data_IF_359339612913
#
_entry.id   IF_359339612913
#
_cell.length_a   1.000
_cell.length_b   1.000
_cell.length_c   1.000
_cell.angle_alpha   90.00
_cell.angle_beta   90.00
_cell.angle_gamma   90.00
#
_symmetry.space_group_name_H-M   'P 1'
#
loop_
_entity.id
_entity.type
_entity.pdbx_description
1 polymer ?
#
# COMPACT_ATOMS: atom_id res chain seq x y z
N UNK A 1 -16.09 -28.72 17.91
CA UNK A 1 -14.94 -28.95 18.07
C UNK A 1 -14.06 -28.00 18.28
N UNK A 2 -13.28 -27.28 18.80
CA UNK A 2 -12.49 -26.28 18.16
C UNK A 2 -11.42 -26.53 18.07
N UNK A 3 -10.30 -26.11 16.74
CA UNK A 3 -9.58 -27.00 16.30
C UNK A 3 -8.13 -26.59 17.01
N UNK A 4 -7.29 -27.71 16.73
CA UNK A 4 -5.91 -27.32 17.32
C UNK A 4 -4.97 -26.30 16.92
N UNK A 5 -4.84 -25.56 17.77
CA UNK A 5 -3.94 -24.51 17.92
C UNK A 5 -2.81 -24.76 17.96
N UNK A 6 -1.81 -25.10 16.90
CA UNK A 6 -0.82 -25.90 16.83
C UNK A 6 0.05 -25.08 17.95
N UNK A 7 1.00 -26.40 18.80
CA UNK A 7 1.67 -25.66 19.75
C UNK A 7 3.08 -25.18 18.61
N UNK A 8 3.50 -24.19 19.14
CA UNK A 8 4.47 -23.51 18.20
C UNK A 8 5.84 -24.09 19.03
N UNK A 9 5.94 -25.17 17.85
CA UNK A 9 7.40 -26.11 18.01
C UNK A 9 8.78 -25.03 17.84
N UNK A 10 9.42 -24.89 19.99
CA UNK A 10 10.18 -24.30 20.25
C UNK A 10 11.92 -24.48 19.57
N UNK A 11 12.43 -24.01 18.52
CA UNK A 11 13.51 -24.16 18.11
C UNK A 11 14.61 -23.88 19.58
N UNK A 12 15.58 -24.48 19.56
CA UNK A 12 17.13 -24.41 20.09
C UNK A 12 17.75 -23.39 20.12
N UNK A 13 18.11 -22.62 21.40
CA UNK A 13 18.65 -21.33 21.33
C UNK A 13 20.39 -22.03 20.13
N UNK A 14 20.50 -23.37 19.70
CA UNK A 14 21.47 -23.14 18.94
C UNK A 14 20.98 -23.47 17.16
N UNK A 15 20.18 -23.62 17.29
CA UNK A 15 19.12 -23.79 15.95
C UNK A 15 18.71 -22.57 15.20
N UNK A 16 18.07 -21.58 16.19
CA UNK A 16 17.90 -20.22 16.41
C UNK A 16 19.06 -19.84 15.79
N UNK A 17 19.82 -19.35 16.10
CA UNK A 17 21.24 -18.93 15.89
C UNK A 17 22.05 -19.29 14.32
N UNK A 18 21.51 -21.06 13.83
CA UNK A 18 21.92 -21.05 12.97
C UNK A 18 21.12 -21.08 11.98
N UNK A 19 20.12 -20.61 12.32
CA UNK A 19 19.10 -20.16 11.26
C UNK A 19 19.21 -18.43 10.87
N UNK A 20 20.15 -17.98 11.79
CA UNK A 20 20.03 -16.44 12.00
C UNK A 20 21.31 -15.94 11.01
N UNK A 21 22.16 -17.32 11.12
CA UNK A 21 23.34 -17.20 10.00
C UNK A 21 23.08 -17.70 8.73
N UNK A 22 22.04 -18.75 8.59
CA UNK A 22 21.92 -18.70 7.43
C UNK A 22 20.74 -17.29 6.60
N UNK A 23 19.95 -16.77 7.69
CA UNK A 23 19.23 -16.14 7.08
C UNK A 23 20.13 -15.20 6.27
N UNK A 24 21.36 -14.30 7.66
CA UNK A 24 21.95 -13.04 7.32
C UNK A 24 22.93 -13.50 5.94
N UNK A 25 24.08 -14.61 6.08
CA UNK A 25 24.54 -14.90 4.79
C UNK A 25 23.50 -14.93 3.48
N UNK A 26 22.66 -15.39 3.40
CA UNK A 26 22.01 -15.56 2.65
C UNK A 26 21.52 -14.12 2.05
N UNK A 27 20.68 -13.38 2.80
CA UNK A 27 20.66 -12.17 2.41
C UNK A 27 21.74 -11.16 1.86
N UNK A 28 22.87 -11.13 2.05
CA UNK A 28 23.66 -10.95 2.08
C UNK A 28 24.21 -11.10 0.52
N UNK A 29 24.47 -12.75 -0.19
CA UNK A 29 24.67 -12.81 -1.38
C UNK A 29 24.17 -13.98 -1.98
N UNK A 30 22.71 -13.68 -1.76
CA UNK A 30 21.99 -14.24 -2.62
C UNK A 30 22.34 -16.10 -2.80
N UNK A 31 23.05 -16.40 -2.33
CA UNK A 31 23.98 -17.71 -2.41
C UNK A 31 23.24 -18.91 -1.39
N UNK A 32 22.51 -19.95 -1.67
CA UNK A 32 23.05 -21.20 -0.69
C UNK A 32 23.73 -20.95 0.20
N UNK A 33 23.72 -21.34 1.52
CA UNK A 33 24.55 -21.25 2.45
C UNK A 33 25.44 -22.44 2.91
N UNK A 34 26.38 -22.97 3.17
CA UNK A 34 26.78 -24.51 3.27
C UNK A 34 27.68 -23.99 5.01
N UNK A 35 26.86 -25.31 5.43
CA UNK A 35 27.21 -25.75 6.46
C UNK A 35 28.80 -25.19 7.09
N UNK A 36 29.45 -25.79 6.27
CA UNK A 36 31.45 -24.81 6.82
C UNK A 36 31.28 -23.22 7.11
N UNK A 37 30.28 -22.75 6.19
CA UNK A 37 30.21 -21.04 6.58
C UNK A 37 29.68 -20.72 7.56
N UNK A 38 28.59 -21.51 7.92
CA UNK A 38 27.87 -21.51 9.30
C UNK A 38 28.62 -21.72 10.34
N UNK A 39 28.91 -23.05 10.44
CA UNK A 39 30.34 -23.39 11.35
C UNK A 39 31.46 -22.42 11.76
N UNK A 40 31.95 -22.17 10.93
CA UNK A 40 33.27 -20.96 10.83
C UNK A 40 32.61 -19.56 11.54
N UNK A 41 31.56 -19.19 11.55
CA UNK A 41 31.00 -17.76 11.61
C UNK A 41 30.05 -17.78 13.15
N UNK A 42 29.09 -19.09 13.33
CA UNK A 42 28.75 -19.52 14.30
C UNK A 42 29.31 -19.09 15.77
N UNK A 43 30.62 -19.50 15.96
CA UNK A 43 31.64 -19.24 17.43
C UNK A 43 30.65 -20.35 18.44
N UNK A 44 29.77 -21.62 17.88
CA UNK A 44 29.48 -22.64 18.78
C UNK A 44 30.64 -23.41 18.72
N UNK A 45 31.39 -23.87 18.32
CA UNK A 45 32.43 -25.01 18.85
C UNK A 45 32.10 -25.74 18.44
N UNK A 46 31.42 -26.12 17.61
CA UNK A 46 31.22 -27.15 16.72
C UNK A 46 31.23 -27.88 14.93
N UNK A 47 31.17 -29.06 15.26
CA UNK A 47 32.11 -29.67 13.64
C UNK A 47 31.15 -28.98 12.22
N UNK A 48 31.31 -29.12 11.59
CA UNK A 48 30.44 -28.70 10.12
C UNK A 48 29.51 -29.69 9.91
N UNK A 49 29.77 -31.00 10.29
CA UNK A 49 28.77 -32.39 10.47
C UNK A 49 27.80 -32.34 10.71
N UNK A 50 28.08 -31.66 12.62
CA UNK A 50 26.90 -31.08 13.57
C UNK A 50 26.12 -30.43 12.90
N UNK A 51 26.31 -29.19 13.03
CA UNK A 51 25.68 -27.71 11.54
C UNK A 51 24.68 -28.62 10.42
N UNK A 52 25.37 -29.36 9.44
CA UNK A 52 24.62 -29.86 8.75
C UNK A 52 23.47 -30.82 8.94
N UNK A 53 23.56 -31.63 10.56
CA UNK A 53 22.64 -32.09 10.83
C UNK A 53 21.33 -31.57 11.58
N UNK A 54 22.20 -30.12 12.11
CA UNK A 54 21.25 -29.19 12.64
C UNK A 54 20.06 -28.15 11.62
N UNK A 55 21.04 -28.09 10.60
CA UNK A 55 20.19 -27.57 9.24
C UNK A 55 19.59 -28.67 8.40
N UNK A 56 19.45 -29.82 8.18
CA UNK A 56 18.60 -31.02 8.01
C UNK A 56 17.38 -30.96 8.72
N UNK A 57 17.48 -30.81 10.12
CA UNK A 57 16.58 -30.93 11.26
C UNK A 57 15.56 -29.60 10.89
N UNK A 58 16.48 -28.10 10.44
CA UNK A 58 15.84 -27.01 10.67
C UNK A 58 14.49 -27.25 8.94
N UNK A 59 15.14 -27.90 8.24
CA UNK A 59 14.71 -27.62 6.81
C UNK A 59 13.36 -29.35 7.34
N UNK A 60 13.31 -30.52 7.98
CA UNK A 60 12.37 -30.87 7.83
C UNK A 60 11.09 -29.93 8.83
N UNK A 61 12.07 -29.67 9.81
CA UNK A 61 10.73 -28.26 9.90
C UNK A 61 10.30 -26.77 9.28
N UNK A 62 10.99 -27.26 8.61
CA UNK A 62 10.20 -26.30 7.12
C UNK A 62 10.94 -24.69 6.99
N UNK A 63 11.44 -24.54 7.82
CA UNK A 63 12.81 -23.32 8.13
C UNK A 63 13.45 -23.07 7.04
N UNK A 64 14.16 -24.63 6.61
CA UNK A 64 15.11 -23.73 5.39
C UNK A 64 14.87 -25.17 4.50
N UNK A 65 15.32 -25.03 2.97
CA UNK A 65 15.27 -25.37 2.13
C UNK A 65 16.23 -25.64 1.14
N UNK A 66 16.72 -26.59 0.55
CA UNK A 66 17.34 -26.56 -0.57
C UNK A 66 17.16 -27.10 -2.12
N UNK A 67 17.58 -25.55 -3.54
CA UNK A 67 17.29 -25.05 -4.45
C UNK A 67 17.66 -26.86 -5.48
N UNK A 68 18.62 -27.27 -4.59
CA UNK A 68 18.94 -28.72 -5.50
C UNK A 68 19.72 -29.35 -4.50
N UNK A 69 19.57 -30.57 -4.65
CA UNK A 69 20.19 -32.10 -3.69
C UNK A 69 21.96 -32.16 -2.90
N UNK A 70 22.83 -31.37 -3.96
CA UNK A 70 24.06 -30.87 -3.53
C UNK A 70 24.30 -29.41 -3.18
N UNK A 71 23.34 -28.67 -2.83
CA UNK A 71 23.18 -27.16 -2.75
C UNK A 71 23.43 -27.22 -1.47
N UNK A 72 23.98 -25.80 -1.05
CA UNK A 72 23.90 -25.30 0.40
C UNK A 72 22.23 -24.86 0.62
N UNK A 73 21.57 -24.48 2.15
CA UNK A 73 20.48 -24.57 2.61
C UNK A 73 20.10 -23.11 2.17
N UNK A 74 19.29 -22.52 2.06
CA UNK A 74 17.77 -20.98 1.61
C UNK A 74 16.88 -21.45 2.54
N UNK A 75 16.41 -20.08 3.15
CA UNK A 75 15.41 -19.53 3.64
C UNK A 75 14.33 -19.99 3.21
N UNK A 76 13.16 -20.72 3.84
CA UNK A 76 11.71 -20.63 3.40
C UNK A 76 10.98 -19.17 3.76
N UNK A 77 9.84 -19.12 3.43
CA UNK A 77 9.17 -17.74 3.91
C UNK A 77 8.97 -18.08 5.60
N UNK A 78 8.73 -19.39 5.95
CA UNK A 78 9.03 -19.39 7.37
C UNK A 78 9.87 -18.83 8.29
N UNK A 79 10.89 -19.64 7.20
CA UNK A 79 12.35 -19.32 7.71
C UNK A 79 12.39 -17.80 8.23
N UNK A 80 11.87 -17.19 7.50
CA UNK A 80 12.41 -15.38 6.85
C UNK A 80 11.30 -15.03 8.28
N UNK A 81 9.88 -15.56 8.10
CA UNK A 81 9.37 -15.07 9.39
C UNK A 81 9.47 -14.75 10.63
N UNK A 82 10.32 -15.99 11.14
CA UNK A 82 10.59 -16.70 12.35
C UNK A 82 11.61 -15.66 12.61
N UNK A 83 13.10 -15.56 11.49
CA UNK A 83 14.18 -14.65 11.84
C UNK A 83 13.48 -13.14 11.78
N UNK A 84 12.66 -12.80 11.71
CA UNK A 84 12.03 -11.50 11.85
C UNK A 84 11.19 -11.61 13.04
N UNK A 85 10.42 -12.11 13.25
CA UNK A 85 9.52 -11.99 14.57
C UNK A 85 10.66 -12.25 15.78
N UNK A 86 11.19 -13.85 15.76
CA UNK A 86 12.22 -14.04 16.99
C UNK A 86 13.40 -14.10 17.42
N UNK A 87 13.82 -13.48 16.47
CA UNK A 87 15.21 -12.98 16.14
C UNK A 87 15.70 -11.65 15.70
N UNK A 88 15.22 -11.27 14.87
CA UNK A 88 15.46 -9.79 14.69
C UNK A 88 15.46 -8.88 15.81
N UNK A 89 16.05 -8.06 16.78
CA UNK A 89 15.75 -7.17 17.67
C UNK A 89 15.24 -5.98 16.98
N UNK A 90 14.75 -4.94 18.04
CA UNK A 90 14.69 -3.47 17.69
C UNK A 90 15.75 -2.98 17.55
N UNK A 91 15.64 -2.34 15.60
CA UNK A 91 16.66 -1.43 15.61
C UNK A 91 16.37 -0.42 15.49
N UNK A 92 16.61 0.86 16.15
CA UNK A 92 16.58 2.07 16.08
C UNK A 92 17.49 2.72 14.63
N UNK A 93 17.25 3.90 14.03
CA UNK A 93 17.73 4.74 12.88
C UNK A 93 18.95 5.81 13.60
N UNK A 94 19.64 5.75 13.35
CA UNK A 94 21.22 6.38 13.67
C UNK A 94 20.57 7.91 13.92
N UNK A 95 20.59 8.23 15.01
CA UNK A 95 20.50 9.83 15.34
C UNK A 95 20.85 10.83 14.01
N UNK A 96 22.02 10.68 13.38
CA UNK A 96 22.15 11.08 12.65
C UNK A 96 21.30 11.09 10.93
N UNK A 97 21.19 9.69 10.52
CA UNK A 97 19.64 9.58 9.76
C UNK A 97 18.59 10.07 10.06
N UNK A 98 18.20 10.11 11.32
CA UNK A 98 16.84 11.29 11.50
C UNK A 98 17.03 12.32 11.39
N UNK A 99 18.23 12.84 12.05
CA UNK A 99 18.19 14.53 11.25
C UNK A 99 17.88 14.88 10.16
N UNK A 100 18.94 13.54 8.89
CA UNK A 100 18.82 14.31 7.83
C UNK A 100 17.23 14.05 7.51
N UNK A 101 16.81 13.03 7.81
CA UNK A 101 14.96 12.62 7.20
C UNK A 101 14.66 14.16 7.99
N UNK A 102 14.36 14.78 8.78
CA UNK A 102 13.60 14.97 9.30
C UNK A 102 14.03 16.85 8.32
N UNK A 103 15.50 17.21 8.48
CA UNK A 103 15.97 18.51 7.43
C UNK A 103 15.03 18.59 6.11
N UNK A 104 15.33 17.41 5.42
CA UNK A 104 14.98 17.04 4.40
C UNK A 104 13.50 17.34 3.97
N UNK A 105 12.49 17.06 4.88
CA UNK A 105 10.90 17.07 4.87
C UNK A 105 10.88 18.87 5.36
N UNK A 106 11.73 19.44 6.05
CA UNK A 106 11.58 20.73 6.29
C UNK A 106 11.15 21.69 5.28
N UNK A 107 12.55 21.21 4.44
CA UNK A 107 12.54 22.34 2.61
C UNK A 107 11.76 22.31 2.17
N UNK A 108 11.06 21.09 1.75
CA UNK A 108 10.03 21.00 1.05
C UNK A 108 8.64 21.72 1.27
N UNK A 109 8.38 22.67 0.33
CA UNK A 109 7.36 23.27 0.60
C UNK A 109 6.08 22.71 1.05
N UNK A 110 5.40 23.21 1.65
CA UNK A 110 3.62 22.34 1.77
C UNK A 110 2.53 22.23 0.34
N UNK A 111 3.38 21.38 -0.21
CA UNK A 111 3.11 20.54 -1.25
C UNK A 111 2.66 19.27 -1.44
N UNK A 112 1.72 18.54 -1.03
CA UNK A 112 1.58 17.17 -0.57
C UNK A 112 2.25 16.23 -1.83
N UNK A 113 2.06 16.55 -2.97
CA UNK A 113 2.85 15.47 -3.76
C UNK A 113 4.45 15.39 -3.59
N UNK A 114 4.78 16.82 -3.44
CA UNK A 114 6.47 16.39 -3.18
C UNK A 114 7.01 16.20 -1.54
N UNK A 115 5.97 16.13 -1.20
CA UNK A 115 6.14 15.29 0.20
C UNK A 115 5.86 13.67 -0.12
N UNK A 116 5.01 12.94 -0.61
CA UNK A 116 4.59 12.32 -0.65
C UNK A 116 5.62 11.26 -1.38
N UNK A 117 6.61 11.99 -2.89
CA UNK A 117 7.73 11.53 -3.61
C UNK A 117 8.85 11.58 -2.43
N UNK A 118 8.92 12.65 -1.80
CA UNK A 118 9.95 12.13 -0.74
C UNK A 118 10.49 11.61 -0.16
N UNK A 119 8.94 11.09 1.09
CA UNK A 119 8.98 10.00 1.45
C UNK A 119 8.79 8.42 0.67
N UNK A 120 8.64 8.44 -0.35
CA UNK A 120 9.04 6.99 -0.98
C UNK A 120 10.69 7.16 -1.31
N UNK A 121 11.10 7.76 -1.77
CA UNK A 121 12.55 8.05 -1.89
C UNK A 121 13.46 7.73 -0.89
N UNK A 122 12.87 8.65 0.45
CA UNK A 122 13.95 8.15 1.97
C UNK A 122 13.34 6.50 2.09
N UNK A 123 12.04 6.31 1.79
CA UNK A 123 12.01 4.53 2.28
C UNK A 123 12.78 3.61 1.56
N UNK A 124 12.79 3.60 0.11
CA UNK A 124 13.76 3.04 -0.65
C UNK A 124 14.48 3.18 -0.66
N UNK A 125 16.21 4.10 -0.13
CA UNK A 125 17.10 4.14 0.11
C UNK A 125 17.55 3.37 1.38
N UNK A 126 17.06 4.04 2.57
CA UNK A 126 16.92 3.41 4.04
C UNK A 126 16.68 1.57 3.69
N UNK A 127 16.05 1.40 2.77
CA UNK A 127 15.36 -0.31 2.91
C UNK A 127 15.92 -0.69 1.59
N UNK A 128 16.93 0.39 1.22
CA UNK A 128 17.70 -0.63 0.00
C UNK A 128 16.68 -1.25 -1.36
N UNK A 129 15.29 -0.74 -1.33
CA UNK A 129 14.40 -2.23 -2.37
C UNK A 129 13.20 -0.94 -2.73
N UNK A 130 12.30 -1.33 -3.29
CA UNK A 130 11.25 -0.14 -3.66
C UNK A 130 10.26 -0.21 -2.64
N UNK A 131 9.46 1.01 -2.94
CA UNK A 131 8.96 1.95 -1.51
C UNK A 131 7.64 1.94 -2.08
N UNK A 132 6.31 1.51 -1.70
CA UNK A 132 5.50 2.50 -2.16
C UNK A 132 4.52 3.66 -0.96
N UNK A 133 4.36 4.58 -1.51
CA UNK A 133 3.48 5.55 -0.30
C UNK A 133 2.29 6.34 -1.12
N UNK A 134 1.30 6.11 -0.11
CA UNK A 134 -0.54 6.04 -0.56
C UNK A 134 -0.01 8.12 0.27
N UNK A 135 -0.74 8.65 -0.56
CA UNK A 135 -1.18 9.89 0.06
C UNK A 135 -2.16 9.27 0.76
N UNK A 136 -2.31 10.07 2.19
CA UNK A 136 -3.49 9.90 2.91
C UNK A 136 -5.21 10.39 2.45
N UNK A 137 -5.77 9.50 2.59
CA UNK A 137 -7.16 9.24 2.18
C UNK A 137 -7.42 11.27 2.90
N UNK A 138 -7.99 11.80 1.87
CA UNK A 138 -8.78 12.92 2.47
C UNK A 138 -10.02 12.68 2.78
N UNK A 139 -10.95 12.83 3.76
CA UNK A 139 -12.18 12.66 3.83
C UNK A 139 -13.20 12.72 2.99
N UNK A 140 -13.86 11.68 2.53
CA UNK A 140 -15.28 11.81 1.42
C UNK A 140 -15.63 12.90 2.02
N UNK A 141 -15.58 13.61 0.37
CA UNK A 141 -15.95 15.07 0.08
C UNK A 141 -17.73 14.47 0.47
N UNK A 142 -18.15 16.03 0.80
CA UNK A 142 -18.96 16.48 1.38
C UNK A 142 -20.46 17.40 0.69
N UNK A 143 -21.21 17.12 0.73
CA UNK A 143 -22.00 17.94 -0.18
C UNK A 143 -22.44 19.08 0.48
N UNK A 144 -22.16 20.23 -0.46
CA UNK A 144 -22.42 21.79 0.38
C UNK A 144 -23.56 22.28 -0.35
N UNK A 145 -24.05 22.37 -1.52
CA UNK A 145 -24.70 23.55 -2.50
C UNK A 145 -24.90 22.97 -3.72
N UNK A 146 -26.00 23.18 -4.28
CA UNK A 146 -26.11 22.28 -5.56
C UNK A 146 -26.88 23.86 -6.20
N UNK A 147 -26.13 24.18 -7.19
CA UNK A 147 -27.30 25.22 -7.98
C UNK A 147 -27.15 24.85 -9.56
N UNK A 148 -28.37 24.69 -10.04
CA UNK A 148 -28.78 24.55 -11.59
C UNK A 148 -29.54 25.89 -12.45
N UNK A 149 -28.56 26.20 -13.57
CA UNK A 149 -28.73 27.18 -14.04
C UNK A 149 -28.98 27.46 -15.64
N UNK A 150 -30.14 27.72 -16.30
CA UNK A 150 -30.54 27.69 -17.50
C UNK A 150 -29.61 28.47 -18.79
N UNK A 151 -29.01 27.76 -19.63
CA UNK A 151 -28.63 28.47 -20.32
C UNK A 151 -28.76 28.49 -21.63
N UNK A 152 -30.04 27.63 -22.08
CA UNK A 152 -30.77 27.63 -23.66
C UNK A 152 -31.73 26.75 -22.92
N UNK A 153 -32.96 26.66 -23.78
CA UNK A 153 -33.86 25.96 -23.81
C UNK A 153 -33.99 24.63 -23.04
N UNK A 154 -33.01 23.81 -23.70
CA UNK A 154 -32.32 22.59 -23.25
C UNK A 154 -31.10 22.58 -22.72
N UNK A 155 -30.27 23.44 -22.23
CA UNK A 155 -28.81 23.37 -21.99
C UNK A 155 -28.82 23.85 -20.38
N UNK A 156 -28.63 23.09 -19.65
CA UNK A 156 -28.59 23.62 -17.91
C UNK A 156 -26.99 23.76 -17.57
N UNK A 157 -26.41 24.40 -16.80
CA UNK A 157 -25.51 24.45 -15.99
C UNK A 157 -25.80 24.17 -14.42
N UNK A 158 -24.97 22.72 -14.43
CA UNK A 158 -24.71 22.11 -12.77
C UNK A 158 -23.35 22.91 -11.95
N UNK A 159 -23.76 23.59 -11.50
CA UNK A 159 -22.84 23.81 -10.33
C UNK A 159 -22.95 22.85 -8.65
N UNK A 160 -21.73 22.55 -8.18
CA UNK A 160 -21.36 21.39 -7.06
C UNK A 160 -20.54 22.18 -6.65
N UNK A 161 -21.13 22.55 -5.17
CA UNK A 161 -20.40 23.00 -4.12
C UNK A 161 -19.78 21.72 -3.25
N UNK A 162 -19.12 21.48 -2.79
CA UNK A 162 -18.27 20.95 -1.68
C UNK A 162 -18.06 21.33 -0.31
N UNK A 163 -18.44 21.01 1.06
CA UNK A 163 -17.36 21.55 1.82
C UNK A 163 -16.06 21.40 2.01
N UNK A 164 -15.42 22.43 2.17
CA UNK A 164 -14.04 23.24 1.59
C UNK A 164 -14.29 23.62 0.54
N UNK A 165 -15.00 24.06 0.00
CA UNK A 165 -14.92 24.92 -0.72
C UNK A 165 -14.67 25.14 -2.63
N UNK A 166 -14.72 23.53 -2.68
CA UNK A 166 -14.53 23.09 -4.48
C UNK A 166 -15.31 23.09 -4.52
N UNK A 167 -15.87 23.52 -6.18
CA UNK A 167 -16.27 24.49 -6.98
C UNK A 167 -16.20 22.83 -8.31
N UNK A 168 -17.60 22.25 -8.29
CA UNK A 168 -17.53 21.59 -10.15
C UNK A 168 -18.38 21.72 -10.82
N UNK A 169 -18.23 22.07 -11.99
CA UNK A 169 -19.28 22.70 -13.03
C UNK A 169 -19.78 21.85 -14.32
N UNK A 170 -20.90 21.35 -14.75
CA UNK A 170 -20.81 20.64 -15.91
C UNK A 170 -22.31 20.82 -16.64
N UNK A 171 -22.43 20.95 -18.20
CA UNK A 171 -23.33 21.40 -18.62
C UNK A 171 -24.14 20.12 -19.38
N UNK A 172 -25.11 20.01 -18.39
CA UNK A 172 -26.44 18.69 -18.69
C UNK A 172 -27.39 19.15 -20.13
N UNK A 173 -27.45 18.49 -20.98
CA UNK A 173 -28.28 18.87 -22.17
C UNK A 173 -29.94 18.16 -22.00
N UNK A 174 -30.79 18.63 -21.93
CA UNK A 174 -32.43 17.77 -21.50
C UNK A 174 -32.86 17.26 -22.71
N UNK A 175 -33.45 16.31 -22.58
CA UNK A 175 -34.35 16.16 -23.88
C UNK A 175 -35.50 17.19 -24.03
N UNK A 176 -36.22 17.89 -23.28
CA UNK A 176 -37.31 18.26 -23.00
C UNK A 176 -36.80 20.57 -22.64
N UNK A 177 -37.10 21.28 -23.33
CA UNK A 177 -37.09 22.60 -22.56
C UNK A 177 -37.47 22.54 -21.06
N UNK A 178 -36.86 23.47 -20.45
CA UNK A 178 -36.85 23.63 -18.72
C UNK A 178 -36.37 24.93 -18.48
N UNK A 179 -37.68 25.30 -17.59
CA UNK A 179 -37.59 26.68 -17.19
C UNK A 179 -37.07 26.96 -15.48
N UNK A 180 -36.23 27.99 -15.71
CA UNK A 180 -35.39 28.16 -14.39
C UNK A 180 -36.14 28.67 -13.00
N UNK A 181 -37.23 28.83 -13.05
CA UNK A 181 -38.23 28.16 -11.92
C UNK A 181 -38.24 27.29 -11.12
N UNK A 182 -38.34 26.06 -12.51
CA UNK A 182 -38.41 24.46 -12.08
C UNK A 182 -36.98 24.29 -11.30
N UNK A 183 -35.99 24.50 -12.43
CA UNK A 183 -34.18 24.31 -11.98
C UNK A 183 -34.12 24.60 -10.43
N UNK A 184 -35.02 26.07 -10.06
CA UNK A 184 -34.52 26.21 -8.92
C UNK A 184 -35.55 25.47 -7.79
N UNK A 185 -36.38 24.97 -7.91
CA UNK A 185 -37.26 24.30 -7.17
C UNK A 185 -36.65 22.68 -6.88
N UNK A 186 -36.15 21.55 -7.80
CA UNK A 186 -35.49 20.58 -7.80
C UNK A 186 -33.94 21.29 -7.11
N UNK A 187 -33.19 22.33 -7.41
CA UNK A 187 -31.41 22.30 -6.85
C UNK A 187 -32.18 22.87 -5.05
N UNK A 188 -33.21 23.50 -4.55
CA UNK A 188 -33.49 23.11 -4.00
C UNK A 188 -33.82 22.38 -2.67
N UNK A 189 -34.67 21.46 -3.39
CA UNK A 189 -35.18 20.42 -2.61
C UNK A 189 -33.91 19.65 -2.94
N UNK A 190 -33.31 19.30 -3.27
CA UNK A 190 -31.67 18.56 -3.46
C UNK A 190 -30.59 19.12 -2.49
N UNK A 191 -31.36 20.32 -2.60
CA UNK A 191 -29.92 21.11 -1.49
C UNK A 191 -30.21 20.74 0.62
N UNK A 192 -31.81 20.75 0.14
CA UNK A 192 -32.23 20.21 1.92
C UNK A 192 -32.17 18.80 1.67
N UNK A 193 -32.12 18.10 0.99
CA UNK A 193 -32.44 16.88 1.38
C UNK A 193 -30.63 16.03 0.69
N UNK A 194 -29.58 16.43 0.54
CA UNK A 194 -28.61 15.82 0.48
C UNK A 194 -27.39 16.64 1.40
N UNK A 195 -27.92 17.93 1.88
CA UNK A 195 -26.63 18.95 3.25
C UNK A 195 -25.74 18.07 4.09
N UNK A 196 -24.66 17.71 3.84
CA UNK A 196 -23.48 17.41 4.29
C UNK A 196 -23.36 15.65 4.17
N UNK A 197 -24.07 15.36 2.91
CA UNK A 197 -23.91 14.03 2.91
C UNK A 197 -22.66 13.56 1.83
N UNK A 198 -22.00 12.24 2.34
CA UNK A 198 -21.26 11.77 1.39
C UNK A 198 -21.87 11.22 0.06
N UNK A 199 -20.88 10.83 -1.21
CA UNK A 199 -21.73 10.33 -2.13
C UNK A 199 -22.13 8.80 -2.09
N UNK A 200 -21.59 8.14 -0.97
CA UNK A 200 -21.96 7.08 -0.40
C UNK A 200 -23.36 7.22 0.34
N UNK A 201 -23.61 8.09 0.87
CA UNK A 201 -24.90 8.55 1.82
C UNK A 201 -25.66 8.78 0.38
N UNK A 202 -25.58 10.02 -0.40
CA UNK A 202 -26.47 9.87 -1.73
C UNK A 202 -26.84 8.75 -2.50
N UNK A 203 -25.85 8.01 -2.75
CA UNK A 203 -26.42 6.50 -3.80
C UNK A 203 -26.86 5.69 -2.60
N UNK A 204 -27.24 6.19 -1.14
CA UNK A 204 -28.31 5.21 -0.90
C UNK A 204 -29.93 5.75 -0.66
N UNK A 205 -29.70 6.64 -0.85
CA UNK A 205 -31.21 7.69 -0.79
C UNK A 205 -31.35 7.23 -2.72
N UNK A 206 -30.97 7.32 -3.74
CA UNK A 206 -31.51 7.16 -5.14
C UNK A 206 -32.51 6.46 -4.97
N UNK A 207 -32.99 4.97 -4.58
CA UNK A 207 -33.76 4.12 -4.67
C UNK A 207 -34.78 4.54 -4.14
N UNK A 208 -35.28 5.88 -3.46
CA UNK A 208 -36.42 6.58 -3.12
C UNK A 208 -36.42 7.83 -3.58
N UNK A 209 -35.54 8.60 -4.92
CA UNK A 209 -35.85 9.46 -5.41
C UNK A 209 -36.42 9.52 -6.77
N UNK A 210 -37.40 10.02 -7.56
CA UNK A 210 -37.94 9.38 -9.11
C UNK A 210 -37.66 10.54 -9.44
N UNK A 211 -37.90 10.35 -11.14
CA UNK A 211 -37.42 11.27 -12.20
C UNK A 211 -36.14 12.04 -12.12
N UNK A 212 -36.13 13.45 -12.35
CA UNK A 212 -35.31 14.57 -12.75
C UNK A 212 -34.79 14.11 -11.16
N UNK A 213 -34.98 14.37 -10.09
CA UNK A 213 -34.39 14.23 -8.88
C UNK A 213 -33.30 13.32 -8.84
N UNK A 214 -33.34 12.06 -9.15
CA UNK A 214 -32.61 10.88 -8.84
C UNK A 214 -31.73 10.88 -9.86
N UNK A 215 -31.81 11.58 -10.95
CA UNK A 215 -30.73 11.92 -11.95
C UNK A 215 -29.69 12.93 -12.07
N UNK A 216 -30.49 13.99 -11.13
CA UNK A 216 -29.43 15.11 -10.81
C UNK A 216 -28.60 14.59 -9.30
N UNK A 217 -29.24 13.70 -8.34
CA UNK A 217 -28.27 12.87 -7.63
C UNK A 217 -27.67 12.61 -7.90
N UNK A 218 -28.06 11.70 -9.07
CA UNK A 218 -26.86 10.47 -9.15
C UNK A 218 -25.70 10.97 -9.90
N UNK A 219 -26.22 11.96 -10.41
CA UNK A 219 -24.78 13.03 -11.35
C UNK A 219 -24.01 13.90 -10.54
N UNK A 220 -24.87 14.27 -9.32
CA UNK A 220 -23.69 14.85 -7.76
C UNK A 220 -23.12 13.78 -7.47
N UNK A 221 -23.70 12.48 -7.01
CA UNK A 221 -23.14 11.59 -6.52
C UNK A 221 -22.01 10.88 -7.33
N UNK A 222 -22.16 10.90 -8.58
CA UNK A 222 -20.88 10.67 -9.42
C UNK A 222 -19.63 11.13 -9.60
N UNK A 223 -20.33 13.02 -9.62
CA UNK A 223 -19.24 13.95 -9.12
C UNK A 223 -18.29 13.99 -8.35
N UNK A 224 -18.56 13.43 -7.07
CA UNK A 224 -17.96 13.82 -5.81
C UNK A 224 -17.13 12.24 -6.12
N UNK A 225 -17.86 11.29 -6.32
CA UNK A 225 -16.89 9.73 -6.22
C UNK A 225 -16.14 10.04 -7.24
N UNK A 226 -15.80 10.83 -8.63
CA UNK A 226 -14.70 11.06 -9.11
C UNK A 226 -13.82 12.13 -8.70
N UNK A 227 -14.24 13.08 -7.56
CA UNK A 227 -13.55 14.25 -7.14
C UNK A 227 -12.71 13.07 -5.95
N UNK A 228 -14.12 12.68 -5.00
CA UNK A 228 -12.84 11.71 -3.85
C UNK A 228 -12.10 10.09 -4.72
N UNK A 229 -12.28 10.32 -5.50
CA UNK A 229 -11.42 8.74 -6.70
C UNK A 229 -9.45 9.93 -7.08
N UNK A 230 -9.98 11.07 -7.74
CA UNK A 230 -9.01 11.99 -7.99
C UNK A 230 -7.68 12.39 -6.67
N UNK A 231 -8.77 12.77 -5.78
CA UNK A 231 -7.79 12.86 -3.95
C UNK A 231 -7.60 11.79 -3.49
N UNK A 232 -8.05 10.72 -3.61
CA UNK A 232 -8.03 8.98 -3.10
C UNK A 232 -7.25 9.03 -3.83
N UNK A 233 -5.59 8.47 -3.04
CA UNK A 233 -4.84 7.24 -3.24
C UNK A 233 -3.58 7.57 -4.67
N UNK A 234 -3.47 8.80 -4.92
CA UNK A 234 -2.00 9.18 -6.06
C UNK A 234 -1.09 8.20 -4.75
N UNK A 235 -0.68 6.92 -5.65
CA UNK A 235 0.54 6.03 -5.12
C UNK A 235 2.35 6.59 -5.77
N UNK A 236 2.70 7.27 -4.78
CA UNK A 236 4.06 7.19 -5.28
C UNK A 236 5.17 5.75 -5.26
N UNK A 237 5.92 5.56 -5.79
CA UNK A 237 6.50 4.54 -6.22
C UNK A 237 8.06 5.45 -6.24
N UNK A 238 9.06 4.60 -5.57
CA UNK A 238 10.38 4.61 -5.72
C UNK A 238 11.21 3.33 -5.67
N UNK A 239 13.19 3.73 -5.53
CA UNK A 239 13.22 2.05 -5.42
C UNK A 239 13.69 1.31 -6.50
N UNK A 240 13.47 1.54 -7.47
CA UNK A 240 13.57 0.63 -8.90
C UNK A 240 15.04 0.25 -9.21
N UNK A 241 15.93 1.69 -8.36
CA UNK A 241 17.79 1.48 -8.98
C UNK A 241 17.96 0.70 -7.76
N UNK A 242 17.16 0.72 -6.43
CA UNK A 242 17.11 0.23 -5.45
C UNK A 242 17.18 -1.48 -5.31
N UNK A 243 16.26 -1.98 -6.18
CA UNK A 243 16.20 -2.84 -6.45
C UNK A 243 16.92 -3.47 -7.20
N UNK A 244 17.21 -2.89 -8.38
CA UNK A 244 17.97 -3.47 -9.43
C UNK A 244 19.91 -4.11 -9.10
N UNK A 245 19.72 -3.27 -8.18
CA UNK A 245 21.23 -3.36 -7.19
C UNK A 245 21.66 -4.66 -6.29
N UNK A 246 20.12 -4.93 -6.32
CA UNK A 246 20.59 -6.19 -5.66
C UNK A 246 21.01 -7.38 -6.17
N UNK A 247 21.16 -8.31 -5.71
CA UNK A 247 21.60 -9.39 -5.98
C UNK A 247 21.25 -10.48 -6.85
N UNK A 248 19.59 -10.96 -6.56
CA UNK A 248 18.79 -11.86 -6.69
C UNK A 248 17.87 -11.26 -7.74
N UNK A 249 18.08 -9.90 -8.20
CA UNK A 249 17.39 -9.50 -9.78
C UNK A 249 19.06 -8.94 -10.62
N UNK A 250 19.55 -9.47 -10.59
CA UNK A 250 20.96 -9.63 -11.50
C UNK A 250 20.45 -10.38 -12.90
N UNK A 251 19.72 -11.42 -13.10
CA UNK A 251 19.29 -11.88 -14.81
C UNK A 251 17.97 -10.60 -15.24
N UNK A 252 17.99 -10.98 -16.13
CA UNK A 252 16.56 -9.91 -17.15
C UNK A 252 15.14 -10.20 -17.18
N UNK A 253 15.02 -11.69 -16.36
CA UNK A 253 13.90 -12.02 -16.04
C UNK A 253 13.30 -11.60 -14.74
N UNK A 254 14.27 -11.31 -13.95
CA UNK A 254 13.60 -10.65 -12.29
C UNK A 254 13.93 -9.72 -12.52
N UNK A 255 14.11 -8.59 -13.32
CA UNK A 255 14.22 -7.16 -13.81
C UNK A 255 13.00 -6.84 -14.90
N UNK A 256 12.38 -7.62 -15.28
CA UNK A 256 11.01 -7.46 -16.03
C UNK A 256 10.29 -7.71 -15.30
N UNK A 257 10.14 -8.53 -13.98
CA UNK A 257 9.22 -8.76 -13.29
C UNK A 257 8.97 -7.97 -12.53
N UNK A 258 9.55 -7.43 -11.65
CA UNK A 258 9.43 -5.97 -10.57
C UNK A 258 9.08 -5.35 -11.38
N UNK A 259 9.69 -4.50 -13.04
CA UNK A 259 9.43 -3.57 -13.34
C UNK A 259 8.05 -3.67 -13.90
N UNK A 260 7.32 -4.90 -14.04
CA UNK A 260 6.14 -4.77 -14.56
C UNK A 260 4.86 -4.80 -12.93
N UNK A 261 5.12 -4.93 -12.29
CA UNK A 261 4.50 -4.82 -10.58
C UNK A 261 4.87 -3.52 -10.66
N UNK A 262 5.79 -2.55 -10.77
CA UNK A 262 5.79 -1.03 -10.67
C UNK A 262 5.49 -0.10 -11.09
N UNK A 263 5.57 -0.68 -12.67
CA UNK A 263 4.30 -0.12 -13.74
C UNK A 263 3.17 -0.21 -13.19
N UNK A 264 2.74 -1.49 -12.65
CA UNK A 264 1.19 -2.17 -12.44
C UNK A 264 0.28 -1.05 -11.55
N UNK A 265 -0.38 -0.30 -11.67
CA UNK A 265 -0.99 0.58 -10.73
C UNK A 265 -2.11 -0.17 -10.04
N UNK A 266 -2.61 -1.55 -10.97
CA UNK A 266 -3.76 -1.63 -10.63
C UNK A 266 -3.52 -2.77 -9.06
N UNK A 267 -2.16 -3.55 -9.57
CA UNK A 267 -1.13 -4.46 -8.00
C UNK A 267 -1.38 -3.60 -6.98
N UNK A 268 -0.32 -2.76 -7.11
CA UNK A 268 -0.02 -1.60 -6.19
C UNK A 268 -1.00 -1.25 -5.44
N UNK A 269 -2.24 -0.63 -5.75
CA UNK A 269 -3.35 -0.31 -5.33
C UNK A 269 -3.99 -1.54 -4.09
N UNK A 270 -3.89 -2.78 -5.01
CA UNK A 270 -4.23 -4.10 -3.71
C UNK A 270 -3.56 -4.05 -3.01
N UNK A 271 -2.06 -3.94 -2.81
CA UNK A 271 -0.83 -4.44 -1.53
C UNK A 271 -1.70 -3.20 -0.93
N UNK A 272 -1.56 -1.88 -1.43
CA UNK A 272 -1.95 -1.05 -0.31
C UNK A 272 -3.31 -1.25 0.40
N UNK A 273 -4.20 -1.70 -0.19
CA UNK A 273 -5.50 -1.67 0.82
C UNK A 273 -5.76 -3.25 1.73
N UNK A 274 -4.38 -4.20 1.09
CA UNK A 274 -4.44 -5.44 2.48
C UNK A 274 -3.43 -4.79 3.77
N UNK A 275 -2.14 -3.92 3.39
CA UNK A 275 -1.91 -3.50 4.45
C UNK A 275 -2.29 -2.44 5.37
N UNK A 276 -3.15 -1.84 4.80
CA UNK A 276 -4.18 -0.62 5.21
C UNK A 276 -5.42 -1.12 6.46
N UNK A 277 -5.46 -2.50 5.84
CA UNK A 277 -6.91 -3.55 6.68
C UNK A 277 -6.01 -3.78 8.20
N UNK A 278 -4.77 -4.12 7.91
CA UNK A 278 -4.00 -5.07 9.09
C UNK A 278 -3.53 -3.85 10.08
N UNK A 279 -3.36 -2.50 9.70
CA UNK A 279 -2.85 -1.86 10.58
C UNK A 279 -1.33 -1.51 11.24
N UNK A 280 -0.55 -0.78 11.34
CA UNK A 280 0.56 -1.03 12.38
C UNK A 280 1.89 -1.05 11.14
N UNK A 281 2.70 -1.28 12.07
CA UNK A 281 4.23 -1.72 10.76
C UNK A 281 3.76 -3.60 11.04
N UNK A 282 3.88 -4.01 9.73
CA UNK A 282 4.13 -5.39 9.67
C UNK A 282 4.68 -5.96 8.67
N UNK A 283 5.00 -7.77 8.37
CA UNK A 283 5.75 -8.30 7.49
C UNK A 283 4.83 -9.03 6.95
N UNK A 284 4.82 -9.10 5.76
CA UNK A 284 3.73 -9.79 4.80
C UNK A 284 4.53 -11.21 4.52
#
# INVERSE_FOLDING_TARGET
MQSQQGQGETLTPRQQKILALVVRNYVETAQPVSSKVVAEQSGLGVSPATVRNEMARLEELGYLTHPHTSAGRVPTERGYRYFVQQLMGRAQLPLSERRTISHQFHQVRPDLEQWMRLAAAILARAGRGASLVAAPKSPASRFKHLELISLRETHVLLVLVLLGGVVRQQVLVLNQPTDQAWLSTVANRLNDALKGLTAQDIRGLLPGMEGFDGQVASLVATAMERYDAHEMGQVYHAGVEEVLAQPEFSDAEGIRQVLQILEGQTILSQILDEVRRAGGVQVL
#
